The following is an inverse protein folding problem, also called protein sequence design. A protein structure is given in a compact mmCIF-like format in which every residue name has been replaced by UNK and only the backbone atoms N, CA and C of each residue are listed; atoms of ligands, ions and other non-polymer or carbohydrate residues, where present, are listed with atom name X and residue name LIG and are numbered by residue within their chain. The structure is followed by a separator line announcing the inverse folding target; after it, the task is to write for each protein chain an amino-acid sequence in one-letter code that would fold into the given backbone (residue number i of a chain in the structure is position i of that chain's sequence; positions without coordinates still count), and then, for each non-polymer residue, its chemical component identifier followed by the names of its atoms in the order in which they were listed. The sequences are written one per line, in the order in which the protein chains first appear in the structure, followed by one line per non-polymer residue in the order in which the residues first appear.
data_IF_329334761954
#
_entry.id   IF_329334761954
#
_cell.length_a   1.000
_cell.length_b   1.000
_cell.length_c   1.000
_cell.angle_alpha   90.00
_cell.angle_beta   90.00
_cell.angle_gamma   90.00
#
_symmetry.space_group_name_H-M   'P 1'
#
loop_
_entity.id
_entity.type
_entity.pdbx_description
1 polymer ?
#
# COMPACT_ATOMS: atom_id res chain seq x y z
N UNK A 1 -4.31 -2.10 -4.96
CA UNK A 1 -5.61 -2.44 -4.33
C UNK A 1 -6.70 -2.03 -5.45
N UNK A 2 -7.56 -2.24 -5.88
CA UNK A 2 -8.47 -2.16 -7.01
C UNK A 2 -9.66 -1.68 -5.97
N UNK A 3 -9.93 -0.22 -5.68
CA UNK A 3 -11.30 0.16 -5.39
C UNK A 3 -12.49 0.94 -6.63
N UNK A 4 -13.28 0.25 -6.65
CA UNK A 4 -13.91 0.34 -7.81
C UNK A 4 -13.09 0.21 -9.08
N UNK A 5 -13.67 1.18 -10.18
CA UNK A 5 -12.44 1.32 -11.23
C UNK A 5 -11.15 1.67 -11.22
N UNK A 6 -11.03 2.40 -10.06
CA UNK A 6 -9.63 2.78 -9.62
C UNK A 6 -8.84 1.86 -9.08
N UNK A 7 -7.18 2.64 -9.73
CA UNK A 7 -6.39 1.60 -8.76
C UNK A 7 -5.31 2.87 -7.43
N UNK A 8 -5.33 2.55 -6.46
CA UNK A 8 -4.71 3.37 -5.11
C UNK A 8 -3.02 2.97 -5.50
N UNK A 9 -2.15 3.90 -6.27
CA UNK A 9 -0.62 3.97 -5.98
C UNK A 9 -0.09 4.74 -5.31
N UNK A 10 0.75 3.35 -4.73
CA UNK A 10 1.36 3.81 -3.22
C UNK A 10 2.44 5.23 -3.35
N UNK A 11 2.40 5.84 -2.75
CA UNK A 11 3.68 7.02 -3.18
C UNK A 11 4.96 6.61 -1.59
N UNK A 12 4.89 5.76 -1.08
CA UNK A 12 5.91 5.30 0.07
C UNK A 12 5.79 4.07 0.75
N UNK A 13 6.38 3.28 1.19
CA UNK A 13 6.42 2.75 2.56
C UNK A 13 6.93 3.28 3.72
N UNK A 14 6.57 2.86 4.62
CA UNK A 14 7.14 3.48 5.94
C UNK A 14 7.19 2.15 7.36
N UNK A 15 8.10 1.85 7.89
CA UNK A 15 8.22 1.10 8.92
C UNK A 15 8.24 2.28 10.42
N UNK A 16 7.60 1.69 11.16
CA UNK A 16 7.38 2.01 12.56
C UNK A 16 7.26 1.04 13.66
N UNK A 17 6.83 1.78 14.99
CA UNK A 17 6.26 1.25 16.19
C UNK A 17 5.03 2.05 16.79
N UNK A 18 4.15 1.35 17.52
CA UNK A 18 3.24 1.77 18.39
C UNK A 18 4.06 2.53 19.72
N UNK A 19 3.68 3.41 20.69
CA UNK A 19 3.76 3.91 21.67
C UNK A 19 3.88 2.70 22.47
N UNK A 20 3.75 1.78 22.90
CA UNK A 20 3.83 0.06 23.10
C UNK A 20 4.95 -1.03 22.41
N UNK A 21 5.81 -0.31 21.61
CA UNK A 21 6.66 -1.36 20.58
C UNK A 21 6.65 -1.79 19.55
N UNK A 22 5.00 -2.29 19.46
CA UNK A 22 4.13 -3.30 18.31
C UNK A 22 4.63 -2.42 16.94
N UNK A 23 5.42 -3.49 16.32
CA UNK A 23 6.05 -2.77 15.18
C UNK A 23 5.03 -2.75 13.73
N UNK A 24 4.63 -1.95 12.68
CA UNK A 24 3.94 -1.78 11.91
C UNK A 24 4.82 -1.41 10.35
N UNK A 25 3.74 -1.36 9.24
CA UNK A 25 4.20 -0.78 8.06
C UNK A 25 3.20 0.12 8.08
N UNK A 26 3.48 1.13 7.09
CA UNK A 26 2.43 2.39 6.40
C UNK A 26 3.02 2.13 4.92
N UNK A 27 1.68 1.79 4.27
CA UNK A 27 2.03 2.30 2.69
C UNK A 27 0.96 3.33 2.54
N UNK A 28 1.70 5.00 2.21
CA UNK A 28 0.56 5.81 1.86
C UNK A 28 -0.12 6.12 0.32
N UNK A 29 -0.82 6.28 0.11
CA UNK A 29 -1.63 6.55 -1.39
C UNK A 29 -1.25 7.83 -1.62
N UNK A 30 -1.55 8.47 -2.69
CA UNK A 30 -1.73 9.79 -3.64
C UNK A 30 -2.26 10.43 -2.78
N UNK A 31 -3.76 9.83 -2.75
CA UNK A 31 -5.04 10.09 -2.83
C UNK A 31 -4.98 10.70 -0.70
N UNK A 32 -4.12 10.39 -0.08
CA UNK A 32 -4.05 10.68 0.93
C UNK A 32 -4.31 9.36 2.18
N UNK A 33 -4.62 8.56 1.49
CA UNK A 33 -4.78 7.35 2.39
C UNK A 33 -3.81 6.92 3.13
N UNK A 34 -3.90 6.01 4.12
CA UNK A 34 -2.52 5.08 4.41
C UNK A 34 -3.17 3.92 4.77
N UNK A 35 -2.67 2.69 4.36
CA UNK A 35 -3.20 1.27 4.67
C UNK A 35 -1.96 0.56 6.17
N UNK A 36 -2.20 0.92 7.12
CA UNK A 36 -0.92 0.23 7.94
C UNK A 36 -1.41 -1.15 8.33
N UNK A 37 -0.41 -1.93 8.05
CA UNK A 37 -0.36 -3.57 8.21
C UNK A 37 0.77 -3.79 9.42
N UNK A 38 -0.07 -4.62 10.49
CA UNK A 38 0.63 -5.12 11.38
C UNK A 38 0.96 -6.67 11.09
N UNK A 39 2.19 -6.55 11.15
CA UNK A 39 2.50 -8.27 10.51
C UNK A 39 2.86 -9.33 11.57
N UNK A 40 3.11 -8.88 12.89
CA UNK A 40 2.98 -10.08 13.34
C UNK A 40 1.43 -10.73 13.53
N UNK A 41 0.08 -9.77 13.49
CA UNK A 41 -1.52 -10.11 13.43
C UNK A 41 -1.80 -10.30 11.96
N UNK A 42 -1.22 -10.25 11.47
CA UNK A 42 -1.74 -10.33 10.17
C UNK A 42 -2.56 -9.25 9.97
N UNK A 43 -2.92 -7.96 10.66
CA UNK A 43 -4.03 -7.18 10.21
C UNK A 43 -3.56 -5.91 9.49
N UNK A 44 -4.87 -5.84 8.98
CA UNK A 44 -4.91 -4.57 8.36
C UNK A 44 -6.25 -3.25 8.45
N UNK A 45 -5.43 -2.12 8.20
CA UNK A 45 -6.21 -1.13 8.75
C UNK A 45 -6.02 -0.11 7.42
N UNK A 46 -6.92 0.07 7.16
CA UNK A 46 -7.35 1.40 5.81
C UNK A 46 -7.71 2.94 6.76
N UNK A 47 -7.17 3.72 6.59
CA UNK A 47 -6.92 5.44 6.81
C UNK A 47 -7.23 5.90 6.06
N UNK A 48 -8.95 6.79 5.72
CA UNK A 48 -8.98 7.31 4.94
C UNK A 48 -8.30 8.17 5.12
N UNK A 49 -8.59 9.57 4.29
CA UNK A 49 -7.96 11.31 4.48
C UNK A 49 -9.16 11.65 4.83
N UNK A 50 -9.13 12.41 6.07
CA UNK A 50 -10.37 12.94 6.40
C UNK A 50 -10.96 12.28 7.21
N UNK A 51 -11.04 10.96 7.35
CA UNK A 51 -11.95 10.25 8.13
C UNK A 51 -11.14 9.81 9.56
N UNK A 52 -11.97 10.24 10.78
CA UNK A 52 -11.06 9.81 11.80
C UNK A 52 -11.28 7.75 12.29
N UNK A 53 -12.16 7.20 11.61
CA UNK A 53 -12.55 5.92 12.26
C UNK A 53 -11.70 4.96 10.69
N UNK A 54 -10.88 4.27 11.55
CA UNK A 54 -10.18 3.15 10.44
C UNK A 54 -11.10 2.21 10.10
N UNK A 55 -11.09 1.72 8.59
CA UNK A 55 -11.41 0.38 8.91
C UNK A 55 -10.54 -1.15 9.33
N UNK A 56 -11.17 -2.17 9.51
CA UNK A 56 -10.06 -3.00 8.88
C UNK A 56 -10.46 -4.01 8.21
N UNK A 57 -9.37 -4.59 7.82
CA UNK A 57 -9.52 -4.83 6.13
C UNK A 57 -9.39 -6.52 6.82
N UNK A 58 -9.09 -7.52 6.04
CA UNK A 58 -9.10 -8.77 5.87
C UNK A 58 -8.25 -9.18 4.26
N UNK A 59 -7.78 -9.88 4.98
CA UNK A 59 -6.89 -10.51 3.09
C UNK A 59 -8.01 -11.39 2.38
N UNK A 60 -8.60 -11.28 1.40
CA UNK A 60 -9.66 -11.99 0.69
C UNK A 60 -8.66 -12.99 -0.53
N UNK A 61 -7.46 -12.39 -0.82
CA UNK A 61 -6.57 -13.19 -1.63
C UNK A 61 -5.84 -12.92 -1.79
N UNK A 62 -4.23 -13.48 -2.95
CA UNK A 62 -3.38 -13.03 -3.02
C UNK A 62 -3.27 -13.38 -4.27
N UNK A 63 -2.67 -12.51 -5.25
CA UNK A 63 -2.08 -12.51 -6.81
C UNK A 63 -1.12 -12.11 -6.92
N UNK A 64 -0.09 -12.72 -7.14
CA UNK A 64 1.31 -12.95 -8.05
C UNK A 64 1.33 -12.67 -9.60
N UNK A 65 1.56 -11.18 -9.74
CA UNK A 65 1.88 -11.12 -11.56
C UNK A 65 3.01 -11.37 -11.89
N UNK A 66 2.89 -11.91 -12.89
CA UNK A 66 4.96 -11.78 -13.69
C UNK A 66 5.05 -10.77 -13.89
N UNK A 67 6.82 -10.03 -13.33
CA UNK A 67 7.37 -9.00 -13.84
C UNK A 67 7.37 -8.74 -15.61
N UNK A 68 6.74 -8.18 -16.05
CA UNK A 68 7.56 -7.94 -17.49
C UNK A 68 8.40 -7.23 -17.44
N UNK A 69 9.58 -7.44 -18.33
CA UNK A 69 10.27 -5.72 -18.79
C UNK A 69 9.81 -4.82 -20.07
N UNK A 70 9.62 -4.20 -19.81
CA UNK A 70 9.00 -3.18 -20.66
C UNK A 70 10.22 -2.71 -21.57
N UNK A 71 10.06 -2.33 -23.03
CA UNK A 71 10.76 -2.05 -23.88
C UNK A 71 11.52 -0.91 -22.94
N UNK A 72 12.72 -0.72 -22.96
CA UNK A 72 12.91 0.63 -22.65
C UNK A 72 13.77 1.33 -23.83
N UNK A 73 13.28 2.53 -24.07
CA UNK A 73 13.90 3.70 -25.11
C UNK A 73 15.13 3.42 -25.03
N UNK A 74 14.92 3.11 -26.15
CA UNK A 74 17.10 3.45 -26.75
C UNK A 74 16.90 4.36 -27.61
N UNK A 75 17.66 5.67 -27.47
CA UNK A 75 17.85 7.18 -27.72
C UNK A 75 18.60 6.64 -28.87
N UNK A 76 18.09 6.90 -30.22
CA UNK A 76 19.02 6.86 -31.27
C UNK A 76 20.43 6.96 -31.23
N UNK A 77 21.63 6.97 -31.38
CA UNK A 77 22.42 8.15 -32.37
C UNK A 77 22.01 8.50 -32.81
N UNK A 78 23.12 9.97 -32.83
CA UNK A 78 22.69 11.40 -33.53
C UNK A 78 23.80 10.67 -34.29
#
# INVERSE_FOLDING_TARGET
MKWDDHFLVASGIKQSRTKSDIPFRITRFQNGDDLVFFPQKQQYFLLYSGNPQPDRCIVQGTSTYQVTQLPRYEKPEV
#
